data_IF_051087356777
#
_entry.id   IF_051087356777
#
_cell.length_a   1.000
_cell.length_b   1.000
_cell.length_c   1.000
_cell.angle_alpha   90.00
_cell.angle_beta   90.00
_cell.angle_gamma   90.00
#
_symmetry.space_group_name_H-M   'P 1'
#
loop_
_entity.id
_entity.type
_entity.pdbx_description
1 polymer ?
#
# COMPACT_ATOMS: atom_id res chain seq x y z
N UNK A 1 -5.91 1.44 21.27
CA UNK A 1 -4.71 0.07 20.89
C UNK A 1 -5.58 0.26 19.07
N UNK A 2 -4.60 0.76 18.39
CA UNK A 2 -4.74 0.67 16.89
C UNK A 2 -4.35 -0.51 15.88
N UNK A 3 -4.44 -1.76 16.24
CA UNK A 3 -4.21 -2.21 15.89
C UNK A 3 -4.87 -2.84 14.20
N UNK A 4 -3.65 -2.84 13.64
CA UNK A 4 -3.98 -3.13 12.10
C UNK A 4 -3.69 -4.25 11.58
N UNK A 5 -4.15 -5.38 10.71
CA UNK A 5 -4.00 -6.55 10.56
C UNK A 5 -4.04 -6.67 8.87
N UNK A 6 -2.71 -7.53 8.42
CA UNK A 6 -3.07 -7.18 6.24
C UNK A 6 -4.24 -8.67 6.45
N UNK A 7 -4.79 -8.65 5.73
CA UNK A 7 -5.29 -9.81 5.49
C UNK A 7 -5.20 -10.23 3.54
N UNK A 8 -5.30 -11.21 3.43
CA UNK A 8 -5.06 -11.57 1.77
C UNK A 8 -6.06 -11.41 1.81
N UNK A 9 -6.73 -10.79 0.08
CA UNK A 9 -8.09 -10.66 -0.42
C UNK A 9 -8.40 -11.86 -0.56
N UNK A 10 -9.94 -12.34 -0.70
CA UNK A 10 -10.02 -13.37 -0.77
C UNK A 10 -11.94 -13.26 -1.05
N UNK A 11 -12.38 -14.44 -1.14
CA UNK A 11 -13.67 -14.43 -1.46
C UNK A 11 -14.82 -13.74 -0.34
N UNK A 12 -14.08 -13.95 0.62
CA UNK A 12 -14.79 -13.04 2.48
C UNK A 12 -14.68 -11.74 2.22
N UNK A 13 -13.66 -11.11 1.83
CA UNK A 13 -13.62 -9.60 1.96
C UNK A 13 -13.34 -8.67 0.46
N UNK A 14 -13.30 -9.38 -0.42
CA UNK A 14 -12.88 -8.71 -1.84
C UNK A 14 -13.92 -7.45 -2.11
N UNK A 15 -15.26 -7.36 -1.55
CA UNK A 15 -16.37 -6.78 -1.96
C UNK A 15 -16.00 -6.00 -0.88
N UNK A 16 -16.18 -5.87 0.48
CA UNK A 16 -15.52 -4.69 1.08
C UNK A 16 -14.46 -4.27 1.09
N UNK A 17 -13.63 -4.64 0.56
CA UNK A 17 -12.66 -3.60 -0.13
C UNK A 17 -13.37 -2.80 -1.52
N UNK A 18 -14.04 -3.36 -2.19
CA UNK A 18 -14.50 -2.36 -3.01
C UNK A 18 -15.56 -1.33 -2.39
N UNK A 19 -16.11 -1.77 -1.57
CA UNK A 19 -17.06 -0.63 -1.18
C UNK A 19 -16.52 0.31 -0.40
N UNK A 20 -14.77 0.69 -0.02
CA UNK A 20 -14.14 1.62 0.39
C UNK A 20 -14.48 2.82 -0.16
N UNK A 21 -14.48 3.82 0.31
CA UNK A 21 -14.73 5.33 0.32
C UNK A 21 -13.66 6.03 0.17
N UNK A 22 -13.17 6.46 -1.04
CA UNK A 22 -12.06 7.93 -0.75
C UNK A 22 -12.97 8.68 -0.73
N UNK A 23 -12.37 9.95 0.12
CA UNK A 23 -12.91 11.19 -0.38
C UNK A 23 -12.47 11.71 -1.75
N UNK A 24 -13.81 12.68 -2.47
CA UNK A 24 -13.92 12.88 -3.86
C UNK A 24 -12.08 13.60 -3.82
N UNK A 25 -11.69 14.45 -3.32
CA UNK A 25 -10.39 15.02 -3.60
C UNK A 25 -8.97 14.26 -3.57
N UNK A 26 -9.66 12.79 -3.05
CA UNK A 26 -8.15 11.68 -3.23
C UNK A 26 -8.53 10.88 -4.06
N UNK A 27 -9.68 10.49 -4.77
CA UNK A 27 -9.41 9.74 -6.17
C UNK A 27 -8.56 9.95 -7.67
N UNK A 28 -8.37 10.78 -7.34
CA UNK A 28 -7.61 10.94 -8.52
C UNK A 28 -5.95 10.67 -8.22
N UNK A 29 -5.48 10.44 -6.62
CA UNK A 29 -4.00 9.68 -6.72
C UNK A 29 -4.38 8.33 -6.43
N UNK A 30 -5.08 7.42 -6.57
CA UNK A 30 -5.43 6.24 -5.98
C UNK A 30 -6.38 5.66 -7.18
N UNK A 31 -5.25 4.77 -7.92
CA UNK A 31 -6.54 3.52 -8.58
C UNK A 31 -7.40 3.07 -7.72
N UNK A 32 -8.55 3.02 -8.17
CA UNK A 32 -9.68 1.97 -7.39
C UNK A 32 -9.30 0.58 -7.63
N UNK A 33 -9.92 0.18 -5.74
CA UNK A 33 -9.43 -1.46 -5.26
C UNK A 33 -10.00 -2.66 -6.62
N UNK A 34 -10.89 -2.35 -7.40
CA UNK A 34 -11.05 -3.27 -8.76
C UNK A 34 -10.35 -2.94 -10.08
N UNK A 35 -9.78 -1.72 -10.42
CA UNK A 35 -8.68 -2.29 -11.06
C UNK A 35 -7.33 -2.90 -10.59
N UNK A 36 -7.03 -2.88 -9.14
CA UNK A 36 -5.38 -2.99 -8.77
C UNK A 36 -6.21 -4.72 -8.48
N UNK A 37 -6.99 -4.98 -7.85
CA UNK A 37 -7.35 -6.74 -7.85
C UNK A 37 -7.90 -7.02 -9.24
N UNK A 38 -7.85 -6.36 -10.36
CA UNK A 38 -7.80 -7.32 -11.67
C UNK A 38 -6.36 -7.37 -12.32
N UNK A 39 -5.57 -5.96 -12.04
CA UNK A 39 -3.55 -6.48 -12.14
C UNK A 39 -3.55 -7.30 -11.15
N UNK A 40 -3.99 -7.80 -10.34
CA UNK A 40 -3.51 -8.46 -9.04
C UNK A 40 -3.84 -10.40 -9.45
N UNK A 41 -4.74 -10.06 -10.26
CA UNK A 41 -5.15 -11.38 -11.23
C UNK A 41 -4.38 -11.85 -12.40
N UNK A 42 -3.79 -10.33 -13.23
CA UNK A 42 -2.78 -11.15 -14.34
C UNK A 42 -1.69 -11.23 -13.89
N UNK A 43 -1.22 -10.28 -13.04
CA UNK A 43 0.39 -10.62 -12.02
C UNK A 43 0.43 -11.13 -10.92
N UNK A 44 -0.48 -12.24 -10.85
CA UNK A 44 -0.77 -13.12 -9.43
C UNK A 44 0.29 -13.89 -8.88
N UNK A 45 1.55 -13.91 -9.62
CA UNK A 45 2.66 -14.58 -9.15
C UNK A 45 3.95 -13.26 -8.39
N UNK A 46 3.38 -12.27 -8.87
CA UNK A 46 4.74 -10.83 -8.47
C UNK A 46 3.84 -9.93 -7.30
N UNK A 47 2.46 -10.23 -7.12
CA UNK A 47 1.45 -9.39 -6.62
C UNK A 47 0.67 -10.23 -5.52
N UNK A 48 0.36 -9.20 -4.28
CA UNK A 48 -0.35 -9.83 -3.26
C UNK A 48 -0.62 -8.81 -2.39
N UNK A 49 -2.74 -8.75 -2.68
CA UNK A 49 -3.67 -7.35 -2.48
C UNK A 49 -3.58 -7.85 -0.76
N UNK A 50 -3.88 -6.94 0.06
CA UNK A 50 -4.42 -7.00 1.30
C UNK A 50 -5.36 -5.82 1.84
N UNK A 51 -6.49 -6.42 2.69
CA UNK A 51 -7.49 -6.39 3.11
C UNK A 51 -6.57 -5.54 4.25
N UNK A 52 -6.77 -4.04 4.33
CA UNK A 52 -6.25 -3.61 5.77
C UNK A 52 -7.14 -4.07 6.82
N UNK A 53 -7.68 -4.49 7.90
CA UNK A 53 -8.67 -5.02 8.69
C UNK A 53 -8.01 -4.14 10.01
N UNK A 54 -8.53 -3.89 10.55
CA UNK A 54 -9.03 -3.08 12.45
C UNK A 54 -10.09 -3.86 12.73
N UNK A 55 -10.51 -4.32 14.29
CA UNK A 55 -11.28 -4.61 14.78
C UNK A 55 -12.15 -5.69 13.51
N UNK A 56 -11.75 -6.80 12.94
CA UNK A 56 -12.52 -7.42 12.11
C UNK A 56 -13.28 -6.97 11.04
N UNK A 57 -12.85 -5.45 10.75
CA UNK A 57 -13.30 -4.53 9.84
C UNK A 57 -12.45 -3.88 8.95
N UNK A 58 -12.90 -4.07 7.29
CA UNK A 58 -11.89 -3.90 6.33
C UNK A 58 -12.35 -2.28 6.22
N UNK A 59 -11.02 -1.50 6.68
CA UNK A 59 -11.06 -0.43 6.60
C UNK A 59 -9.66 0.51 5.90
N UNK A 60 -9.47 -0.16 4.72
CA UNK A 60 -8.00 -0.48 3.83
C UNK A 60 -7.57 -0.93 3.09
N UNK A 61 -7.11 -0.72 1.69
CA UNK A 61 -6.81 -1.77 1.17
C UNK A 61 -4.70 -1.35 0.41
N UNK A 62 -4.16 -2.18 0.01
CA UNK A 62 -2.58 -2.26 -0.30
C UNK A 62 -2.06 -3.16 -0.96
N UNK A 63 -1.53 -2.99 -1.49
CA UNK A 63 -0.51 -4.05 -2.74
C UNK A 63 0.93 -4.21 -2.42
N UNK A 64 1.16 -4.92 -2.43
CA UNK A 64 2.51 -5.73 -2.12
C UNK A 64 3.34 -6.23 -3.66
N UNK A 65 3.99 -5.81 -3.98
CA UNK A 65 4.83 -6.17 -5.46
C UNK A 65 6.09 -6.70 -5.02
N UNK A 66 6.60 -8.27 -6.02
CA UNK A 66 8.04 -7.97 -6.06
C UNK A 66 8.17 -8.17 -7.48
N UNK A 67 8.89 -6.69 -7.68
CA UNK A 67 9.67 -7.25 -8.91
C UNK A 67 11.23 -7.92 -9.33
N UNK A 68 10.88 -8.68 -9.67
CA UNK A 68 12.29 -10.13 -10.20
C UNK A 68 13.09 -9.16 -11.24
N UNK A 69 13.30 -8.08 -11.44
CA UNK A 69 13.71 -7.30 -12.45
C UNK A 69 15.04 -6.69 -11.95
N UNK A 70 14.31 -5.74 -11.29
CA UNK A 70 15.01 -4.47 -9.94
C UNK A 70 15.08 -5.37 -8.76
N UNK A 71 14.92 -6.76 -8.28
CA UNK A 71 14.97 -6.97 -6.65
C UNK A 71 14.25 -6.00 -5.56
N UNK A 72 13.56 -6.04 -5.68
CA UNK A 72 13.11 -4.76 -5.57
C UNK A 72 11.39 -4.76 -4.83
N UNK A 73 11.08 -4.62 -3.44
CA UNK A 73 9.38 -4.78 -3.06
C UNK A 73 8.92 -3.12 -3.42
N UNK A 74 7.39 -3.55 -3.93
CA UNK A 74 6.82 -2.17 -4.08
C UNK A 74 5.93 -2.49 -3.33
N UNK A 75 5.25 -0.65 -2.27
CA UNK A 75 3.40 -0.95 -2.27
C UNK A 75 2.80 -0.34 -2.78
N UNK A 76 1.83 -0.67 -3.14
CA UNK A 76 1.21 0.14 -4.62
C UNK A 76 -0.45 0.14 -3.79
N UNK A 77 -1.05 1.34 -4.57
CA UNK A 77 -2.53 1.83 -3.59
C UNK A 77 -2.84 1.61 -2.69
N UNK A 78 -2.19 1.92 -1.44
CA UNK A 78 -2.26 2.00 -0.15
C UNK A 78 -3.31 3.22 -0.21
N UNK A 79 -4.48 2.97 0.54
CA UNK A 79 -5.81 3.59 0.25
C UNK A 79 -6.52 3.04 2.22
N UNK A 80 -6.70 3.99 2.72
CA UNK A 80 -7.56 4.02 3.72
C UNK A 80 -8.89 4.65 3.88
N UNK A 81 -9.90 4.20 3.85
CA UNK A 81 -11.77 4.41 4.09
C UNK A 81 -11.14 6.00 4.86
N UNK A 82 -12.40 6.66 4.20
CA UNK A 82 -12.44 8.33 4.82
C UNK A 82 -12.68 8.54 6.00
N UNK A 83 -13.78 7.26 6.13
CA UNK A 83 -14.29 7.02 7.62
C UNK A 83 -13.22 7.21 8.66
N UNK A 84 -12.09 6.28 8.36
CA UNK A 84 -11.15 5.75 9.58
C UNK A 84 -9.84 6.58 9.01
N UNK A 85 -9.18 7.44 8.32
CA UNK A 85 -8.54 8.57 8.38
C UNK A 85 -8.25 9.17 9.30
N UNK A 86 -6.61 9.76 9.38
CA UNK A 86 -7.07 10.75 10.86
C UNK A 86 -6.40 10.13 12.02
N UNK A 87 -6.57 8.97 11.91
CA UNK A 87 -6.52 8.26 12.87
C UNK A 87 -5.70 7.03 13.51
N UNK A 88 -4.16 7.34 12.36
CA UNK A 88 -2.82 6.69 12.20
C UNK A 88 -3.17 5.26 11.52
N UNK A 89 -4.49 4.69 10.90
CA UNK A 89 -4.61 3.96 10.17
C UNK A 89 -3.63 3.51 8.72
N UNK A 90 -3.13 4.67 8.70
CA UNK A 90 -2.14 4.76 7.20
C UNK A 90 -0.90 4.20 7.65
N UNK A 91 -0.64 4.94 8.66
CA UNK A 91 0.93 4.42 9.30
C UNK A 91 0.99 3.00 10.10
N UNK A 92 -0.11 2.61 10.32
CA UNK A 92 -0.25 1.16 11.01
C UNK A 92 -0.39 0.25 10.10
N UNK A 93 -1.14 0.23 8.95
CA UNK A 93 -1.13 -0.38 7.43
C UNK A 93 0.47 -0.60 6.87
N UNK A 94 1.06 0.66 6.67
CA UNK A 94 2.64 0.51 6.23
C UNK A 94 3.23 -0.23 7.28
N UNK A 95 3.21 -0.07 8.64
CA UNK A 95 4.30 -0.74 9.43
C UNK A 95 3.87 -2.68 8.98
N UNK A 96 2.15 -2.86 9.29
CA UNK A 96 2.14 -4.14 8.88
C UNK A 96 2.77 -4.61 7.24
N UNK A 97 2.99 -3.17 6.31
CA UNK A 97 2.87 -4.78 5.15
C UNK A 97 4.74 -4.36 5.09
N UNK A 98 5.31 -3.81 5.58
CA UNK A 98 6.84 -3.49 5.84
C UNK A 98 7.20 -4.84 7.31
N UNK A 99 6.41 -4.86 8.20
CA UNK A 99 7.05 -6.34 8.70
C UNK A 99 6.75 -7.91 7.53
N UNK A 100 5.37 -7.47 6.87
CA UNK A 100 5.00 -8.61 6.14
C UNK A 100 6.14 -8.74 5.10
N UNK A 101 7.01 -7.67 4.62
CA UNK A 101 8.46 -7.92 3.24
C UNK A 101 9.26 -8.11 4.41
N UNK A 102 9.64 -8.01 5.57
CA UNK A 102 10.93 -8.51 6.11
C UNK A 102 10.55 -10.16 6.11
N UNK A 103 9.05 -11.06 6.25
CA UNK A 103 9.65 -12.44 6.27
C UNK A 103 9.99 -12.79 4.97
N UNK A 104 10.49 -11.97 3.89
CA UNK A 104 10.95 -12.18 2.31
C UNK A 104 9.79 -13.16 1.81
N UNK A 105 8.57 -12.72 1.20
CA UNK A 105 7.57 -13.39 0.80
C UNK A 105 7.88 -14.16 -0.86
N UNK A 106 8.65 -12.91 -1.65
CA UNK A 106 8.72 -13.39 -3.15
C UNK A 106 10.55 -13.24 -3.32
N UNK A 107 10.99 -12.63 -2.57
CA UNK A 107 12.32 -12.62 -2.69
C UNK A 107 13.27 -11.77 -1.38
N UNK A 108 14.37 -12.31 -1.82
CA UNK A 108 15.41 -11.71 -0.44
C UNK A 108 15.49 -10.28 -0.41
N UNK A 109 15.67 -9.55 -1.01
CA UNK A 109 15.84 -7.68 -1.04
C UNK A 109 15.07 -7.21 0.72
N UNK A 110 15.86 -6.34 0.70
CA UNK A 110 15.35 -5.31 1.61
C UNK A 110 15.13 -4.05 1.03
N UNK A 111 15.14 -3.86 0.03
CA UNK A 111 14.69 -2.61 -0.75
C UNK A 111 12.93 -2.51 -1.25
N UNK A 112 12.44 -1.34 -0.53
CA UNK A 112 10.91 -1.49 -0.74
C UNK A 112 11.14 0.01 -1.27
N UNK A 113 10.03 -0.04 -2.26
CA UNK A 113 9.66 1.40 -3.14
C UNK A 113 8.27 2.13 -2.96
N UNK A 114 7.82 3.02 -3.50
CA UNK A 114 6.38 3.26 -3.73
C UNK A 114 6.85 5.01 -4.36
N UNK A 115 5.86 5.07 -5.29
CA UNK A 115 5.23 6.52 -5.59
C UNK A 115 4.50 7.04 -5.03
N UNK A 116 4.71 8.27 -5.26
CA UNK A 116 3.98 9.29 -4.05
C UNK A 116 3.30 10.65 -5.25
N UNK A 117 1.90 11.23 -5.36
CA UNK A 117 1.88 12.29 -6.22
C UNK A 117 2.51 13.74 -5.33
N UNK A 118 3.76 14.76 -5.32
CA UNK A 118 3.70 15.55 -4.63
C UNK A 118 2.85 16.68 -3.95
N UNK A 119 1.38 16.58 -4.67
CA UNK A 119 0.58 17.58 -4.35
C UNK A 119 -0.14 16.52 -2.83
N UNK A 120 0.24 14.73 -2.41
CA UNK A 120 -0.94 14.60 -1.64
C UNK A 120 0.61 14.72 -0.62
N UNK A 121 0.28 15.93 0.48
CA UNK A 121 0.86 16.39 1.18
C UNK A 121 1.01 15.66 2.56
N UNK A 122 -0.57 14.68 2.60
CA UNK A 122 -0.57 13.51 3.78
C UNK A 122 0.33 12.48 3.69
N UNK A 123 0.54 11.45 2.68
CA UNK A 123 1.07 10.58 2.05
C UNK A 123 2.27 11.05 1.73
N UNK A 124 2.84 11.85 1.58
CA UNK A 124 3.87 12.55 1.34
C UNK A 124 5.31 12.72 3.00
N UNK A 125 4.09 13.25 3.98
CA UNK A 125 4.52 13.05 5.75
C UNK A 125 4.15 11.67 5.98
N UNK A 126 3.60 10.93 5.53
CA UNK A 126 3.68 9.69 6.27
C UNK A 126 4.81 8.96 5.69
N UNK A 127 5.02 9.16 4.93
CA UNK A 127 6.48 8.25 4.02
C UNK A 127 7.57 8.89 4.65
N UNK A 128 7.58 10.31 4.68
CA UNK A 128 9.13 10.52 5.54
C UNK A 128 8.87 10.00 6.82
N UNK A 129 8.08 10.47 7.55
CA UNK A 129 7.92 9.42 8.97
C UNK A 129 8.05 8.15 9.17
N UNK A 130 8.23 7.23 8.28
CA UNK A 130 8.75 6.30 8.03
C UNK A 130 9.79 6.23 7.53
N UNK A 131 10.83 7.04 7.09
CA UNK A 131 12.05 6.86 6.81
C UNK A 131 12.18 6.72 5.24
N UNK A 132 10.83 6.44 4.97
CA UNK A 132 11.51 6.49 2.85
C UNK A 132 12.16 8.35 2.57
N UNK A 133 12.83 7.93 1.64
CA UNK A 133 13.68 8.86 0.92
C UNK A 133 13.27 9.01 -0.51
N UNK A 134 13.43 9.97 -1.28
CA UNK A 134 13.46 10.10 -2.46
C UNK A 134 14.46 9.53 -3.33
N UNK A 135 14.03 8.53 -4.45
CA UNK A 135 15.39 8.37 -5.64
C UNK A 135 16.27 8.93 -6.54
N UNK A 136 15.71 10.55 -6.40
CA UNK A 136 15.69 11.19 -7.20
C UNK A 136 15.10 10.47 -8.71
N UNK A 137 14.15 9.32 -8.50
CA UNK A 137 13.09 8.98 -10.33
C UNK A 137 11.85 9.37 -10.15
N UNK A 138 11.09 9.92 -11.01
CA UNK A 138 9.76 10.02 -11.03
C UNK A 138 9.25 8.72 -12.20
N UNK A 139 7.53 8.84 -11.78
CA UNK A 139 7.04 7.80 -12.79
C UNK A 139 5.66 8.76 -13.21
N UNK A 140 5.70 9.31 -14.25
CA UNK A 140 5.15 10.48 -15.06
C UNK A 140 4.95 12.18 -13.60
N UNK A 141 4.01 11.93 -13.40
CA UNK A 141 4.12 13.26 -12.25
C UNK A 141 3.87 12.63 -10.64
N UNK A 142 3.86 11.47 -10.15
CA UNK A 142 4.25 10.81 -9.49
C UNK A 142 6.08 10.52 -8.88
N UNK A 143 6.69 10.92 -7.57
CA UNK A 143 7.91 10.91 -6.97
C UNK A 143 8.17 9.80 -6.34
N UNK A 144 8.95 8.99 -6.59
CA UNK A 144 9.38 7.27 -6.46
C UNK A 144 10.33 7.66 -5.14
N UNK A 145 9.75 7.35 -4.40
CA UNK A 145 10.39 6.51 -2.70
C UNK A 145 10.90 5.49 -2.45
N UNK A 146 12.55 5.61 -1.62
CA UNK A 146 12.46 4.46 -0.91
C UNK A 146 12.90 4.52 0.26
N UNK A 147 12.84 2.56 0.75
CA UNK A 147 13.36 2.91 2.06
C UNK A 147 14.32 1.51 2.08
N UNK A 148 15.32 0.92 2.53
CA UNK A 148 15.96 0.09 2.83
C UNK A 148 15.42 -0.31 4.18
N UNK A 149 15.08 -1.48 4.46
CA UNK A 149 15.17 -2.32 5.56
C UNK A 149 16.25 -2.82 6.47
N UNK A 150 15.67 -2.93 7.75
CA UNK A 150 17.29 -3.62 8.43
C UNK A 150 16.92 -4.75 8.63
#
# INVERSE_FOLDING_TARGET
MNHITLQKVDESNFLACFSLKLEAQQEKFVSHPIRSLAQAYVYYSQCTPFAVCRAGQVVGYLMVIYDYDEEAYFIWHLMIDAQHQGRGCGRAAMEAALAYIRSKPFGASNLVRLTVSPENAAACHLYQTLRFSPTGRADGDEIELERVLD
#
